data_IF_350068836068
#
_entry.id   IF_350068836068
#
_cell.length_a   1.000
_cell.length_b   1.000
_cell.length_c   1.000
_cell.angle_alpha   90.00
_cell.angle_beta   90.00
_cell.angle_gamma   90.00
#
_symmetry.space_group_name_H-M   'P 1'
#
loop_
_entity.id
_entity.type
_entity.pdbx_description
1 polymer ?
#
# COMPACT_ATOMS: atom_id res chain seq x y z
N UNK A 1 4.41 21.78 8.48
CA UNK A 1 4.81 20.59 7.85
C UNK A 1 4.01 19.52 7.42
N UNK A 2 4.09 18.95 6.53
CA UNK A 2 3.49 17.42 5.54
C UNK A 2 4.42 16.52 5.90
N UNK A 3 3.65 15.71 6.85
CA UNK A 3 4.54 14.19 6.97
C UNK A 3 3.49 13.41 6.31
N UNK A 4 4.34 12.26 5.67
CA UNK A 4 3.86 10.98 4.97
C UNK A 4 4.49 9.91 5.67
N UNK A 5 3.83 8.64 5.68
CA UNK A 5 3.67 7.29 6.07
C UNK A 5 3.99 6.46 5.31
N UNK A 6 4.69 5.87 4.78
CA UNK A 6 4.75 5.15 3.22
C UNK A 6 5.19 3.62 4.07
N UNK A 7 4.12 2.72 3.42
CA UNK A 7 4.17 1.40 3.75
C UNK A 7 5.35 0.49 2.58
N UNK A 8 5.81 -0.62 2.54
CA UNK A 8 6.40 -1.39 1.24
C UNK A 8 7.32 -0.45 0.23
N UNK A 9 8.18 0.47 0.87
CA UNK A 9 8.68 1.83 0.24
C UNK A 9 10.25 0.73 -0.38
N UNK A 10 10.95 -0.26 0.35
CA UNK A 10 12.08 -0.95 -0.25
C UNK A 10 12.20 -1.62 -2.24
N UNK A 11 11.15 -1.62 -2.87
CA UNK A 11 11.26 -2.11 -4.09
C UNK A 11 10.36 -1.32 -4.89
N UNK A 12 10.51 -1.32 -6.27
CA UNK A 12 8.49 -1.17 -7.24
C UNK A 12 8.29 -0.13 -6.92
N UNK A 13 6.83 0.28 -7.31
CA UNK A 13 6.15 1.87 -6.90
C UNK A 13 6.36 2.46 -5.50
N UNK A 14 6.56 1.57 -4.18
CA UNK A 14 6.97 2.17 -3.24
C UNK A 14 8.30 2.82 -3.18
N UNK A 15 9.34 2.31 -3.50
CA UNK A 15 10.51 2.70 -3.71
C UNK A 15 10.57 3.87 -5.06
N UNK A 16 10.38 4.16 -5.94
CA UNK A 16 9.96 5.47 -7.13
C UNK A 16 9.38 6.42 -5.97
N UNK A 17 7.80 5.63 -5.12
CA UNK A 17 7.28 7.12 -4.39
C UNK A 17 8.36 7.94 -3.20
N UNK A 18 8.90 6.96 -2.90
CA UNK A 18 9.63 7.10 -1.24
C UNK A 18 11.00 8.23 -1.89
N UNK A 19 12.36 7.92 -3.34
CA UNK A 19 12.61 8.49 -3.85
C UNK A 19 12.18 10.25 -4.48
N UNK A 20 10.50 10.47 -4.87
CA UNK A 20 9.93 11.78 -5.32
C UNK A 20 9.87 12.12 -3.91
N UNK A 21 9.08 11.74 -2.90
CA UNK A 21 8.51 12.16 -1.91
C UNK A 21 9.50 12.78 -1.03
N UNK A 22 10.79 12.17 -0.44
CA UNK A 22 11.84 12.62 0.21
C UNK A 22 12.54 13.60 -0.61
N UNK A 23 12.64 14.19 -1.30
CA UNK A 23 12.93 15.24 -2.51
C UNK A 23 11.72 16.40 -2.58
N UNK A 24 10.75 16.67 -2.19
CA UNK A 24 9.45 17.61 -1.64
C UNK A 24 10.10 18.20 -0.45
N UNK A 25 10.26 19.93 -0.87
CA UNK A 25 10.10 20.65 0.15
C UNK A 25 8.75 20.46 1.28
N UNK A 26 9.31 21.17 2.42
CA UNK A 26 8.38 20.81 3.44
C UNK A 26 7.84 19.58 3.76
N UNK A 27 8.49 18.44 3.24
CA UNK A 27 7.72 17.35 3.19
C UNK A 27 8.84 16.28 4.17
N UNK A 28 8.14 15.95 5.27
CA UNK A 28 9.29 14.54 5.96
C UNK A 28 8.46 12.84 5.65
N UNK A 29 9.16 12.06 4.96
CA UNK A 29 8.75 10.80 4.30
C UNK A 29 8.97 9.93 5.62
N UNK A 30 8.73 8.84 6.52
CA UNK A 30 8.85 7.91 7.40
C UNK A 30 7.83 6.85 6.63
N UNK A 31 8.84 5.62 6.57
CA UNK A 31 8.86 4.82 5.79
C UNK A 31 8.46 2.97 7.16
N UNK A 32 7.57 2.34 6.72
CA UNK A 32 7.40 1.37 7.62
C UNK A 32 7.81 0.20 6.38
N UNK A 33 8.21 -0.57 7.50
CA UNK A 33 8.40 -2.08 6.37
C UNK A 33 9.28 -3.07 7.50
N UNK A 34 9.56 -4.36 6.96
CA UNK A 34 10.56 -5.35 7.74
C UNK A 34 12.14 -4.83 7.33
N UNK A 35 12.67 -4.00 6.19
CA UNK A 35 13.60 -3.69 6.44
C UNK A 35 14.33 -2.53 5.36
N UNK A 36 15.40 -1.91 5.39
CA UNK A 36 15.60 -0.68 4.68
C UNK A 36 16.44 -0.68 3.92
N UNK A 37 16.64 0.32 2.84
CA UNK A 37 18.02 0.42 1.61
C UNK A 37 18.70 1.29 2.41
N UNK A 38 19.85 1.32 2.07
CA UNK A 38 21.09 2.76 2.56
C UNK A 38 20.11 4.14 2.50
N UNK A 39 19.08 3.97 1.10
CA UNK A 39 18.69 5.43 0.94
C UNK A 39 17.73 5.77 1.57
N UNK A 40 16.93 4.78 2.10
CA UNK A 40 16.19 4.97 3.29
C UNK A 40 16.20 5.20 4.57
N UNK A 41 17.41 4.55 4.82
CA UNK A 41 18.10 4.79 6.06
C UNK A 41 18.74 6.18 6.47
N UNK A 42 19.15 6.79 5.16
CA UNK A 42 19.66 8.17 5.03
C UNK A 42 19.11 9.34 4.95
N UNK A 43 18.14 8.87 3.91
CA UNK A 43 16.61 10.12 3.62
C UNK A 43 15.30 9.99 3.96
N UNK A 44 15.17 9.15 5.15
CA UNK A 44 14.17 9.29 5.10
C UNK A 44 13.90 9.74 6.67
N UNK A 45 12.59 10.51 7.23
CA UNK A 45 12.82 10.74 8.26
C UNK A 45 12.87 10.40 9.51
N UNK A 46 12.23 9.16 9.35
CA UNK A 46 12.18 8.19 10.42
C UNK A 46 11.84 6.46 9.98
N UNK A 47 12.47 5.35 9.90
CA UNK A 47 12.57 4.45 9.78
C UNK A 47 11.90 3.45 10.86
N UNK A 48 10.44 2.88 10.04
CA UNK A 48 9.64 2.20 11.43
C UNK A 48 10.10 0.46 11.28
N UNK A 49 10.05 0.09 12.01
CA UNK A 49 10.25 -1.32 12.21
C UNK A 49 9.32 -1.79 11.91
N UNK A 50 8.30 -2.64 11.46
CA UNK A 50 7.44 -3.48 11.54
C UNK A 50 6.69 -4.51 10.54
N UNK A 51 6.52 -5.62 10.27
CA UNK A 51 6.45 -6.85 9.94
C UNK A 51 4.67 -6.77 10.37
N UNK A 52 4.28 -6.79 8.92
CA UNK A 52 2.73 -6.61 8.76
C UNK A 52 2.01 -7.72 8.42
N UNK A 53 2.68 -8.87 8.47
CA UNK A 53 2.13 -10.59 9.12
C UNK A 53 1.56 -10.62 10.29
N UNK A 54 2.73 -9.26 11.53
CA UNK A 54 2.84 -9.55 12.75
C UNK A 54 1.84 -7.93 13.33
N UNK A 55 -0.02 -8.29 13.28
CA UNK A 55 -0.80 -6.96 13.68
C UNK A 55 -0.57 -7.05 15.35
N UNK A 56 -0.25 -7.92 15.76
CA UNK A 56 0.08 -7.46 17.39
C UNK A 56 1.39 -6.81 17.66
N UNK A 57 2.34 -6.77 16.90
CA UNK A 57 3.78 -5.54 16.84
C UNK A 57 3.79 -4.34 16.33
N UNK A 58 2.12 -4.50 15.93
CA UNK A 58 1.75 -2.99 15.40
C UNK A 58 2.90 -1.83 16.28
N UNK A 59 3.62 -0.81 16.04
CA UNK A 59 4.62 0.27 16.23
C UNK A 59 3.24 1.24 16.86
N UNK A 60 3.29 1.69 18.06
CA UNK A 60 2.95 3.17 18.40
C UNK A 60 3.33 4.69 17.77
N UNK A 61 2.26 5.21 17.35
CA UNK A 61 2.70 6.80 16.97
C UNK A 61 3.16 7.24 17.70
N UNK A 62 4.61 7.53 17.65
CA UNK A 62 5.32 8.86 18.93
C UNK A 62 4.95 10.21 18.28
N UNK A 63 3.95 11.21 19.52
CA UNK A 63 3.78 12.01 19.03
C UNK A 63 4.63 13.07 19.31
N UNK A 64 5.97 13.13 19.18
CA UNK A 64 6.87 13.73 19.40
C UNK A 64 7.43 13.73 18.04
N UNK A 65 7.38 12.97 16.79
CA UNK A 65 7.73 13.22 15.57
C UNK A 65 6.79 14.03 14.56
N UNK A 66 5.72 14.77 15.25
CA UNK A 66 4.57 15.00 14.46
C UNK A 66 4.10 16.42 15.40
N UNK A 67 4.65 17.07 15.76
CA UNK A 67 4.75 18.10 16.70
C UNK A 67 4.13 19.20 15.72
N UNK A 68 5.03 19.36 15.03
CA UNK A 68 4.71 20.74 14.18
C UNK A 68 3.65 20.30 12.24
N UNK A 69 3.28 18.81 12.68
CA UNK A 69 2.51 18.22 11.43
C UNK A 69 1.37 19.03 11.00
N UNK A 70 0.57 19.99 10.36
CA UNK A 70 -0.42 20.41 9.63
C UNK A 70 -1.23 19.16 8.56
N UNK A 71 -0.51 18.30 7.92
CA UNK A 71 -0.77 17.14 7.22
C UNK A 71 -0.80 16.14 7.68
N UNK A 72 -1.20 15.17 7.56
CA UNK A 72 -0.70 13.81 7.50
C UNK A 72 -1.00 12.45 6.65
N UNK A 73 -0.14 12.19 5.46
CA UNK A 73 -0.49 11.38 4.67
C UNK A 73 -0.45 9.79 4.73
N UNK A 74 -1.20 9.29 4.94
CA UNK A 74 -1.20 7.59 4.89
C UNK A 74 -0.76 6.75 3.71
N UNK A 75 0.30 6.57 3.00
CA UNK A 75 0.05 6.33 1.92
C UNK A 75 0.83 4.09 1.81
N UNK A 76 -0.67 3.62 1.88
CA UNK A 76 -0.92 1.92 2.11
C UNK A 76 -0.97 1.54 0.49
N UNK A 77 0.79 1.08 0.34
CA UNK A 77 1.51 0.36 -0.76
C UNK A 77 1.67 -0.95 -0.69
N UNK A 78 2.30 -1.23 0.60
CA UNK A 78 2.25 -2.68 1.22
C UNK A 78 1.61 -3.64 0.51
N UNK A 79 1.42 -5.03 -0.01
CA UNK A 79 0.86 -6.37 -0.49
C UNK A 79 1.44 -7.07 -0.37
N UNK A 80 1.04 -8.04 -0.98
CA UNK A 80 1.15 -9.82 -0.93
C UNK A 80 0.15 -10.24 -2.41
N UNK A 81 0.35 -10.50 -3.44
CA UNK A 81 -0.17 -11.17 -3.98
C UNK A 81 -1.03 -12.70 -4.05
N UNK A 82 0.47 -13.45 -3.07
CA UNK A 82 0.01 -14.76 -2.81
C UNK A 82 -1.21 -15.01 -1.41
N UNK A 83 -1.49 -16.10 -1.74
CA UNK A 83 -1.22 -17.12 -2.65
C UNK A 83 -2.21 -17.31 -3.93
N UNK A 84 -1.17 -17.63 -4.75
CA UNK A 84 -2.03 -17.49 -6.38
C UNK A 84 -2.41 -18.68 -6.23
N UNK A 85 -3.52 -19.71 -6.80
CA UNK A 85 -4.03 -21.00 -7.01
C UNK A 85 -6.08 -20.88 -7.00
N UNK A 86 -6.10 -22.54 -6.81
CA UNK A 86 -7.45 -22.45 -6.94
C UNK A 86 -8.05 -22.59 -5.50
N UNK A 87 -8.94 -21.96 -5.11
CA UNK A 87 -9.90 -22.07 -3.74
C UNK A 87 -9.83 -23.54 -3.12
N UNK A 88 -9.27 -23.91 -2.15
CA UNK A 88 -9.49 -25.65 -2.00
C UNK A 88 -8.25 -26.31 -1.93
N UNK A 89 -7.12 -25.59 -2.71
CA UNK A 89 -5.69 -26.07 -2.83
C UNK A 89 -4.59 -25.11 -1.86
N UNK A 90 -5.49 -24.07 -0.95
CA UNK A 90 -4.16 -22.88 -0.91
C UNK A 90 -3.87 -23.30 0.54
N UNK A 91 -2.72 -22.83 0.72
CA UNK A 91 -1.99 -23.14 2.31
C UNK A 91 -2.83 -22.03 3.25
N UNK A 92 -3.60 -22.83 4.58
CA UNK A 92 -4.23 -21.39 5.47
C UNK A 92 -3.30 -20.32 6.00
N UNK A 93 -1.90 -21.25 5.99
CA UNK A 93 -0.84 -20.16 6.36
C UNK A 93 -0.78 -19.12 5.59
N UNK A 94 -0.74 -19.49 4.47
CA UNK A 94 -0.48 -18.04 3.28
C UNK A 94 -1.79 -17.26 3.27
N UNK A 95 -2.92 -17.92 3.24
CA UNK A 95 -4.58 -16.99 3.66
C UNK A 95 -4.16 -15.96 4.59
N UNK A 96 -4.25 -16.77 5.64
CA UNK A 96 -3.70 -15.44 7.19
C UNK A 96 -2.33 -14.97 6.78
N UNK A 97 -1.29 -15.08 6.35
CA UNK A 97 -0.38 -13.93 6.00
C UNK A 97 -1.34 -13.08 4.77
N UNK A 98 -1.66 -13.51 4.02
CA UNK A 98 -2.28 -12.22 2.86
C UNK A 98 -3.38 -11.63 3.41
N UNK A 99 -4.32 -12.01 4.48
CA UNK A 99 -5.36 -11.40 5.62
C UNK A 99 -4.28 -9.82 6.35
N UNK A 100 -3.63 -10.83 6.96
CA UNK A 100 -3.02 -9.37 7.85
C UNK A 100 -2.12 -8.68 7.24
N UNK A 101 -1.48 -8.81 5.82
CA UNK A 101 -0.40 -8.03 5.15
C UNK A 101 -1.64 -7.01 4.63
N UNK A 102 -2.46 -7.55 3.89
CA UNK A 102 -3.39 -6.39 2.93
C UNK A 102 -3.80 -6.31 3.43
N UNK A 103 -5.08 -6.30 4.75
CA UNK A 103 -6.07 -5.98 4.89
C UNK A 103 -6.18 -5.80 6.77
N UNK A 104 -5.75 -6.51 7.52
CA UNK A 104 -5.95 -6.09 9.30
C UNK A 104 -5.03 -5.63 9.54
N UNK A 105 -3.36 -5.65 9.19
CA UNK A 105 -2.41 -4.70 9.50
C UNK A 105 -2.99 -3.28 9.60
N UNK A 106 -2.93 -3.22 7.60
CA UNK A 106 -3.58 -1.56 7.55
C UNK A 106 -4.37 -0.76 7.92
N UNK A 107 -5.52 -1.56 7.82
CA UNK A 107 -6.80 -1.29 8.70
C UNK A 107 -6.37 -1.11 10.59
N UNK A 108 -5.70 -1.44 10.96
CA UNK A 108 -5.39 -1.35 12.08
C UNK A 108 -4.78 -0.17 12.56
N UNK A 109 -3.57 -0.13 11.66
CA UNK A 109 -3.04 1.10 11.55
C UNK A 109 -3.47 2.52 11.30
N UNK A 110 -4.43 2.43 9.71
CA UNK A 110 -5.72 3.55 10.07
C UNK A 110 -6.34 3.75 11.61
N UNK A 111 -6.70 3.05 11.63
CA UNK A 111 -7.57 3.03 12.85
C UNK A 111 -7.17 4.05 13.85
N UNK A 112 -5.34 3.67 14.56
CA UNK A 112 -4.71 4.39 14.69
C UNK A 112 -4.44 5.52 14.11
N UNK A 113 -4.03 5.85 13.23
CA UNK A 113 -4.08 6.95 12.28
C UNK A 113 -4.96 8.00 12.75
N UNK A 114 -6.42 7.90 11.97
CA UNK A 114 -7.57 8.16 12.33
C UNK A 114 -7.87 8.92 13.41
N UNK A 115 -7.42 7.96 14.97
CA UNK A 115 -7.95 8.22 16.24
C UNK A 115 -6.60 10.04 16.44
N UNK A 116 -5.49 9.33 16.09
CA UNK A 116 -4.06 10.21 16.74
C UNK A 116 -4.31 11.54 15.68
N UNK A 117 -4.78 11.73 14.37
CA UNK A 117 -5.22 12.73 14.09
C UNK A 117 -6.15 13.77 14.48
N UNK A 118 -7.07 13.25 14.40
CA UNK A 118 -8.58 13.61 15.34
C UNK A 118 -8.28 13.99 16.41
N UNK A 119 -7.43 14.20 17.37
CA UNK A 119 -7.08 14.28 18.91
C UNK A 119 -6.11 15.85 18.35
N UNK A 120 -5.15 15.22 17.47
CA UNK A 120 -4.53 16.70 17.22
C UNK A 120 -4.83 17.43 16.07
N UNK A 121 -6.21 17.45 15.25
CA UNK A 121 -6.73 18.04 14.40
C UNK A 121 -5.39 18.67 13.67
N UNK A 122 -5.30 17.28 12.62
CA UNK A 122 -4.34 17.00 11.87
C UNK A 122 -4.91 16.23 10.47
N UNK A 123 -4.75 17.19 9.75
CA UNK A 123 -5.82 16.45 8.06
C UNK A 123 -5.08 15.42 8.27
N UNK A 124 -6.07 14.49 7.57
CA UNK A 124 -5.39 12.95 6.99
C UNK A 124 -5.89 12.66 5.89
N UNK A 125 -5.04 12.56 5.17
CA UNK A 125 -5.29 11.79 3.42
C UNK A 125 -4.81 10.09 3.96
N UNK A 126 -5.47 9.61 3.76
CA UNK A 126 -4.87 7.92 3.07
C UNK A 126 -5.38 7.93 1.39
N UNK A 127 -3.89 7.50 1.02
CA UNK A 127 -3.76 7.09 -0.29
C UNK A 127 -3.56 5.44 -0.53
N UNK A 128 -4.64 4.67 -0.70
CA UNK A 128 -4.60 3.21 -0.46
C UNK A 128 -4.40 2.96 -2.23
N UNK A 129 -2.87 2.37 -2.45
CA UNK A 129 -2.76 1.84 -3.84
C UNK A 129 -3.48 0.44 -3.90
N UNK A 130 -4.59 0.41 -4.11
CA UNK A 130 -5.64 -0.88 -4.73
C UNK A 130 -5.15 -1.50 -5.74
N UNK A 131 -6.06 -1.92 -5.95
CA UNK A 131 -5.94 -3.18 -7.64
C UNK A 131 -7.50 -2.96 -8.32
N UNK A 132 -7.54 -3.47 -9.49
CA UNK A 132 -8.70 -4.18 -10.22
C UNK A 132 -8.85 -5.02 -9.40
N UNK A 133 -8.37 -6.08 -8.43
CA UNK A 133 -8.77 -6.92 -7.98
C UNK A 133 -9.78 -6.77 -6.72
N UNK A 134 -9.86 -5.60 -6.32
CA UNK A 134 -10.77 -5.11 -5.76
C UNK A 134 -12.17 -4.66 -5.84
N UNK A 135 -12.56 -4.74 -7.10
CA UNK A 135 -13.73 -4.93 -7.87
C UNK A 135 -14.16 -6.21 -8.95
N UNK A 136 -12.85 -6.60 -8.81
CA UNK A 136 -13.51 -8.09 -10.50
C UNK A 136 -13.18 -9.19 -9.31
N UNK A 137 -13.56 -10.20 -9.42
CA UNK A 137 -13.33 -11.57 -9.36
C UNK A 137 -12.08 -12.18 -10.44
N UNK A 138 -11.18 -12.66 -9.94
CA UNK A 138 -10.15 -13.24 -10.74
C UNK A 138 -9.86 -14.84 -10.58
N UNK A 139 -9.84 -15.45 -11.17
CA UNK A 139 -9.74 -17.17 -10.91
C UNK A 139 -7.73 -17.15 -10.50
N UNK A 140 -7.68 -17.87 -9.51
CA UNK A 140 -6.14 -17.70 -8.58
C UNK A 140 -5.82 -16.92 -8.19
N UNK A 141 -6.44 -15.68 -7.39
CA UNK A 141 -6.18 -14.48 -7.07
C UNK A 141 -7.07 -14.37 -5.86
N UNK A 142 -7.51 -15.12 -5.19
CA UNK A 142 -8.82 -15.40 -4.11
C UNK A 142 -8.38 -14.42 -2.94
N UNK A 143 -7.21 -14.85 -2.53
CA UNK A 143 -6.76 -13.90 -1.57
C UNK A 143 -7.15 -12.77 -1.50
N UNK A 144 -6.50 -12.42 -2.89
CA UNK A 144 -5.84 -10.94 -3.16
C UNK A 144 -7.20 -10.17 -3.25
N UNK A 145 -7.97 -10.61 -4.38
CA UNK A 145 -9.33 -9.88 -4.11
C UNK A 145 -10.15 -9.37 -3.05
N UNK A 146 -10.52 -11.08 -2.00
CA UNK A 146 -10.79 -10.98 -1.40
C UNK A 146 -10.60 -9.48 0.16
N UNK A 147 -9.15 -9.89 -0.11
CA UNK A 147 -7.93 -8.67 0.87
C UNK A 147 -8.42 -7.07 0.80
N UNK A 148 -8.14 -7.11 -1.01
CA UNK A 148 -8.04 -5.62 -1.56
C UNK A 148 -9.41 -5.12 -1.44
N UNK A 149 -10.16 -6.02 -1.68
CA UNK A 149 -12.09 -5.24 -1.23
C UNK A 149 -12.56 -5.05 -0.05
N UNK A 150 -11.70 -6.02 0.46
CA UNK A 150 -12.42 -5.88 2.45
C UNK A 150 -11.63 -4.12 2.97
N UNK A 151 -10.68 -4.01 2.46
CA UNK A 151 -9.29 -3.01 2.35
C UNK A 151 -10.21 -1.57 1.96
N UNK A 152 -10.86 -1.60 0.66
CA UNK A 152 -11.08 -0.77 -0.12
C UNK A 152 -12.58 -0.42 0.76
N UNK A 153 -13.42 -1.44 1.36
CA UNK A 153 -14.80 -1.14 1.59
C UNK A 153 -14.33 -0.33 3.19
N UNK A 154 -13.35 -1.09 4.07
CA UNK A 154 -12.74 -0.14 5.40
C UNK A 154 -13.14 1.15 4.92
N UNK A 155 -12.29 1.98 3.73
CA UNK A 155 -11.87 3.09 3.59
C UNK A 155 -12.74 3.84 3.19
N UNK A 156 -14.17 3.05 2.19
CA UNK A 156 -14.92 3.59 1.70
C UNK A 156 -16.02 3.95 3.03
N UNK A 157 -16.40 3.10 4.16
CA UNK A 157 -16.24 3.13 5.70
C UNK A 157 -16.16 4.99 5.64
N UNK A 158 -15.00 5.15 6.12
CA UNK A 158 -14.28 6.41 6.42
C UNK A 158 -14.00 7.16 5.44
N UNK A 159 -14.49 7.18 4.35
CA UNK A 159 -15.29 8.33 3.51
C UNK A 159 -16.04 9.13 3.57
N UNK A 160 -17.19 7.91 3.69
CA UNK A 160 -18.82 8.55 4.24
C UNK A 160 -18.73 8.83 5.63
N UNK A 161 -17.83 8.69 6.26
CA UNK A 161 -18.24 9.02 8.35
C UNK A 161 -17.40 10.80 8.15
N UNK A 162 -16.39 10.97 7.13
CA UNK A 162 -15.84 12.70 6.87
C UNK A 162 -16.48 13.15 5.68
N UNK A 163 -17.70 12.36 5.33
CA UNK A 163 -17.98 13.71 4.32
C UNK A 163 -18.70 14.85 4.67
N UNK A 164 -17.90 15.76 3.49
CA UNK A 164 -18.19 16.78 3.57
C UNK A 164 -17.20 17.54 4.55
N UNK A 165 -16.36 16.84 5.34
CA UNK A 165 -15.95 17.24 6.64
C UNK A 165 -13.89 17.57 5.57
N UNK A 166 -13.11 18.08 6.19
CA UNK A 166 -11.86 18.83 5.66
C UNK A 166 -10.79 17.49 6.76
N UNK A 167 -10.98 17.07 7.57
CA UNK A 167 -10.28 16.61 8.50
C UNK A 167 -9.58 15.17 7.87
N UNK A 168 -10.50 14.43 6.84
CA UNK A 168 -9.89 13.14 6.31
C UNK A 168 -10.81 12.92 4.92
N UNK A 169 -9.81 12.61 4.18
CA UNK A 169 -9.73 12.22 2.96
C UNK A 169 -9.30 10.92 2.15
N UNK A 170 -9.83 10.38 1.38
CA UNK A 170 -9.48 8.54 0.90
C UNK A 170 -9.50 8.66 -0.31
N UNK A 171 -8.12 8.18 -0.35
CA UNK A 171 -8.05 8.17 -2.16
C UNK A 171 -7.42 6.63 -2.68
N UNK A 172 -8.71 6.42 -3.49
CA UNK A 172 -8.19 4.58 -4.14
C UNK A 172 -7.54 4.77 -5.29
N UNK A 173 -6.31 4.45 -5.59
CA UNK A 173 -5.54 4.19 -6.54
C UNK A 173 -5.58 2.69 -7.33
N UNK A 174 -5.71 3.00 -8.44
CA UNK A 174 -5.13 1.28 -9.23
C UNK A 174 -4.10 1.94 -10.44
N UNK A 175 -2.84 1.11 -9.73
CA UNK A 175 -1.37 1.78 -10.60
C UNK A 175 -1.65 0.86 -11.47
N UNK A 176 -2.52 -0.12 -12.34
CA UNK A 176 -2.95 -0.90 -13.56
C UNK A 176 -1.11 -1.81 -13.19
N UNK A 177 -1.21 -2.74 -14.57
CA UNK A 177 -0.26 -3.55 -14.49
C UNK A 177 0.98 -2.71 -14.51
N UNK A 178 1.85 -3.14 -13.32
CA UNK A 178 3.18 -2.32 -13.12
C UNK A 178 4.44 -3.46 -13.53
N UNK A 179 5.72 -3.09 -14.46
CA UNK A 179 7.14 -3.87 -13.99
C UNK A 179 7.64 -4.05 -12.70
N UNK A 180 7.40 -5.29 -12.20
CA UNK A 180 7.67 -5.12 -10.08
C UNK A 180 7.97 -6.63 -10.43
N UNK A 181 8.75 -6.81 -8.62
CA UNK A 181 8.63 -8.43 -8.26
C UNK A 181 7.60 -9.07 -8.36
N UNK A 182 6.23 -8.46 -7.59
CA UNK A 182 5.25 -8.97 -7.81
C UNK A 182 4.68 -9.33 -9.03
N UNK A 183 4.42 -8.96 -10.54
CA UNK A 183 4.85 -8.98 -11.70
C UNK A 183 4.99 -10.57 -12.02
N UNK A 184 6.86 -10.22 -11.55
CA UNK A 184 7.60 -11.74 -11.35
C UNK A 184 6.94 -13.04 -10.76
N UNK A 185 6.49 -12.58 -9.57
CA UNK A 185 5.73 -13.70 -8.94
C UNK A 185 4.74 -14.07 -9.58
N UNK A 186 3.63 -13.40 -10.37
CA UNK A 186 2.67 -13.73 -11.01
C UNK A 186 3.14 -14.55 -12.26
N UNK A 187 4.48 -14.21 -12.92
CA UNK A 187 4.73 -14.90 -14.13
C UNK A 187 5.34 -16.45 -13.62
N UNK A 188 5.74 -16.53 -12.48
CA UNK A 188 6.37 -17.84 -12.04
C UNK A 188 5.48 -18.97 -11.60
N UNK A 189 4.28 -18.88 -11.81
CA UNK A 189 3.35 -19.79 -11.08
C UNK A 189 3.24 -20.71 -12.60
N UNK A 190 2.31 -21.67 -12.28
CA UNK A 190 2.00 -22.89 -13.31
C UNK A 190 0.62 -21.88 -13.87
N UNK A 191 -0.09 -22.46 -15.22
CA UNK A 191 -1.35 -21.87 -15.86
C UNK A 191 -2.64 -22.72 -14.92
N UNK A 192 -2.46 -23.83 -13.97
CA UNK A 192 -3.53 -24.46 -13.35
C UNK A 192 -3.47 -23.63 -12.14
N UNK A 193 -2.65 -22.68 -11.39
CA UNK A 193 -2.83 -21.89 -10.44
C UNK A 193 -3.31 -20.68 -10.94
N UNK A 194 -3.24 -20.30 -11.62
CA UNK A 194 -3.71 -19.21 -12.48
C UNK A 194 -3.97 -18.99 -14.16
N UNK A 195 -5.24 -19.12 -14.15
CA UNK A 195 -5.50 -19.50 -15.77
C UNK A 195 -5.42 -18.17 -16.83
N UNK A 196 -4.76 -16.83 -16.56
CA UNK A 196 -4.81 -15.74 -17.15
C UNK A 196 -3.39 -15.73 -17.49
N UNK A 197 -2.17 -16.66 -16.67
CA UNK A 197 -0.75 -16.54 -16.75
C UNK A 197 -0.42 -15.96 -18.30
N UNK A 198 -0.54 -16.97 -19.51
CA UNK A 198 -0.32 -16.11 -20.76
C UNK A 198 -0.62 -14.97 -21.05
N UNK A 199 -1.67 -14.04 -20.39
CA UNK A 199 -1.87 -12.95 -20.70
C UNK A 199 -1.04 -11.69 -19.97
N UNK A 200 -0.41 -12.16 -18.96
CA UNK A 200 0.58 -11.46 -17.90
C UNK A 200 1.93 -12.16 -18.75
N UNK A 201 2.10 -13.27 -19.39
CA UNK A 201 3.38 -13.19 -19.70
C UNK A 201 3.51 -12.19 -21.18
N UNK A 202 2.23 -11.96 -22.15
CA UNK A 202 2.06 -11.35 -23.05
C UNK A 202 2.32 -9.98 -22.60
N UNK A 203 2.10 -9.47 -21.62
CA UNK A 203 1.76 -8.15 -21.18
C UNK A 203 3.49 -7.72 -21.33
N UNK A 204 4.52 -8.80 -20.35
CA UNK A 204 5.56 -8.25 -20.48
C UNK A 204 6.61 -8.63 -21.62
N UNK A 205 6.35 -9.51 -22.59
CA UNK A 205 7.15 -9.85 -23.93
C UNK A 205 6.68 -8.58 -24.88
N UNK A 206 5.56 -8.36 -24.54
CA UNK A 206 5.36 -6.44 -25.19
C UNK A 206 5.63 -5.62 -25.17
N UNK A 207 6.37 -6.08 -23.70
CA UNK A 207 6.62 -4.02 -23.11
C UNK A 207 5.44 -3.14 -22.68
N UNK A 208 4.06 -4.10 -22.37
CA UNK A 208 2.92 -3.45 -21.82
C UNK A 208 2.84 -3.08 -20.53
N UNK A 209 3.85 -3.33 -19.64
CA UNK A 209 4.07 -3.46 -18.45
C UNK A 209 4.61 -1.48 -17.85
N UNK A 210 3.66 -1.09 -16.96
CA UNK A 210 4.28 0.48 -16.82
C UNK A 210 5.45 0.43 -15.65
N UNK A 211 6.33 1.59 -15.94
CA UNK A 211 7.42 1.35 -15.48
C UNK A 211 7.36 2.08 -14.11
N UNK A 212 7.09 1.09 -12.80
CA UNK A 212 7.00 2.10 -11.54
C UNK A 212 7.21 4.05 -11.40
N UNK A 213 8.60 4.32 -11.92
CA UNK A 213 8.80 5.71 -11.58
C UNK A 213 7.45 6.37 -12.49
N UNK A 214 7.08 6.01 -13.72
CA UNK A 214 5.90 6.20 -14.46
C UNK A 214 5.04 6.75 -13.43
N UNK A 215 4.39 5.58 -12.74
CA UNK A 215 3.15 5.43 -11.95
C UNK A 215 3.14 6.44 -11.07
N UNK A 216 4.48 6.25 -10.07
CA UNK A 216 4.52 7.13 -8.97
C UNK A 216 4.70 8.50 -9.45
N UNK A 217 5.60 9.54 -10.42
CA UNK A 217 4.85 10.67 -10.87
C UNK A 217 3.64 11.02 -10.96
N UNK A 218 2.68 10.10 -11.80
CA UNK A 218 1.31 10.63 -11.95
C UNK A 218 0.88 10.00 -10.95
N UNK A 219 1.24 9.36 -9.63
CA UNK A 219 0.44 9.61 -8.11
C UNK A 219 0.65 10.55 -7.38
N UNK A 220 2.04 11.20 -7.36
CA UNK A 220 2.46 12.55 -6.82
C UNK A 220 1.56 13.54 -6.97
N UNK A 221 1.54 13.41 -8.48
CA UNK A 221 1.36 14.99 -9.17
C UNK A 221 -0.75 15.18 -9.21
N UNK A 222 -1.10 13.80 -9.09
CA UNK A 222 -2.46 13.36 -9.24
C UNK A 222 -3.40 13.84 -8.14
N UNK A 223 -3.05 13.19 -6.67
CA UNK A 223 -3.34 12.47 -5.73
C UNK A 223 -2.41 13.48 -4.02
N UNK A 224 -1.38 13.63 -4.56
CA UNK A 224 0.08 14.26 -3.31
C UNK A 224 -0.22 15.38 -3.35
N UNK A 225 0.26 16.35 -4.38
CA UNK A 225 0.50 17.10 -4.93
C UNK A 225 -1.02 18.13 -5.14
#
# INVERSE_FOLDING_TARGET
MNDIILTGSSRGLGHSLFMLLSRMDNTRVSVVGRRFSAEEEQEAYSCIHWDLTEPNHMPSINPQQFIDTESLAFINNAGTVEPIGEIGTLSDELLQQAAQVNFISPMMFCNQLVKFCRERHIKLKIVNISSGAANYAIAGWAAYCATKAAFKMFLDVLSEQYKGSEDAEVVHVDPGIMDTGMQEQIRSVDEKAFPRLSEFRAYHANGKLRAPDDVAQEILRKYII
#
